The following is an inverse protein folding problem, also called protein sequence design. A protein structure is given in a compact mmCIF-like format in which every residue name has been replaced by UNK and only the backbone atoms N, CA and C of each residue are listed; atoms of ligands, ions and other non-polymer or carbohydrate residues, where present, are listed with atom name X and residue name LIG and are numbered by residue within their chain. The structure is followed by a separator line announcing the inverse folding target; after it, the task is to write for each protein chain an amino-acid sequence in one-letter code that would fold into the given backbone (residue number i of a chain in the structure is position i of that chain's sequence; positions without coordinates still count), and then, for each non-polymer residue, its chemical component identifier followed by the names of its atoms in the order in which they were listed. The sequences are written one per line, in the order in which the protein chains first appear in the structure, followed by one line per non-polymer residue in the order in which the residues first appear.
data_IF_565207275034
#
_entry.id   IF_565207275034
#
_cell.length_a   1.000
_cell.length_b   1.000
_cell.length_c   1.000
_cell.angle_alpha   90.00
_cell.angle_beta   90.00
_cell.angle_gamma   90.00
#
_symmetry.space_group_name_H-M   'P 1'
#
loop_
_entity.id
_entity.type
_entity.pdbx_description
1 polymer ?
#
# COMPACT_ATOMS: atom_id res chain seq x y z
N UNK A 1 -40.53 35.25 9.43
CA UNK A 1 -40.27 34.41 8.45
C UNK A 1 -39.36 35.23 7.13
N UNK A 2 -38.27 35.03 6.77
CA UNK A 2 -37.91 33.65 6.64
C UNK A 2 -36.21 33.48 6.61
N UNK A 3 -35.65 32.25 7.25
CA UNK A 3 -34.71 31.62 6.83
C UNK A 3 -32.87 32.00 7.18
N UNK A 4 -32.58 31.35 8.73
CA UNK A 4 -31.18 31.32 9.03
C UNK A 4 -31.17 30.24 7.91
N UNK A 5 -29.70 30.65 7.33
CA UNK A 5 -28.53 29.61 6.61
C UNK A 5 -27.90 28.96 7.09
N UNK A 6 -27.61 28.30 8.06
CA UNK A 6 -26.83 27.57 8.52
C UNK A 6 -25.98 26.83 7.69
N UNK A 7 -24.93 27.42 7.24
CA UNK A 7 -23.99 26.92 6.24
C UNK A 7 -23.21 25.78 6.68
N UNK A 8 -23.86 24.94 7.14
CA UNK A 8 -22.72 23.28 8.11
C UNK A 8 -21.89 22.85 6.57
N UNK A 9 -20.80 23.66 6.56
CA UNK A 9 -19.66 22.50 5.97
C UNK A 9 -19.58 21.17 6.84
N UNK A 10 -20.60 20.26 5.57
CA UNK A 10 -20.38 18.54 6.17
C UNK A 10 -19.08 18.28 5.99
N UNK A 11 -18.08 18.50 6.73
CA UNK A 11 -17.01 17.36 6.91
C UNK A 11 -17.28 16.10 7.27
N UNK A 12 -17.58 15.17 5.76
CA UNK A 12 -17.74 13.53 6.83
C UNK A 12 -16.58 13.29 7.14
N UNK A 13 -16.64 12.81 8.36
CA UNK A 13 -15.66 11.96 9.12
C UNK A 13 -14.83 10.58 8.25
N UNK A 14 -13.61 10.80 8.01
CA UNK A 14 -13.00 9.77 7.44
C UNK A 14 -13.29 8.42 8.00
N UNK A 15 -13.83 7.54 7.40
CA UNK A 15 -13.66 5.94 7.49
C UNK A 15 -12.55 5.44 7.33
N UNK A 16 -12.43 4.21 8.14
CA UNK A 16 -11.40 3.43 7.41
C UNK A 16 -11.73 2.14 7.66
N UNK A 17 -10.99 1.26 6.26
CA UNK A 17 -11.82 -0.33 6.09
C UNK A 17 -10.30 -0.97 5.59
N UNK A 18 -10.29 -1.82 6.46
CA UNK A 18 -9.11 -3.09 5.75
C UNK A 18 -9.85 -3.83 5.49
N UNK A 19 -9.07 -4.11 3.92
CA UNK A 19 -9.35 -5.05 2.92
C UNK A 19 -8.41 -5.82 2.46
N UNK A 20 -8.63 -7.30 2.25
CA UNK A 20 -7.76 -8.02 2.24
C UNK A 20 -7.46 -7.93 0.15
N UNK A 21 -6.26 -7.72 -0.73
CA UNK A 21 -6.47 -7.51 -1.87
C UNK A 21 -5.19 -8.38 -2.34
N UNK A 22 -5.47 -8.70 -3.66
CA UNK A 22 -4.50 -9.31 -4.74
C UNK A 22 -3.46 -8.57 -4.88
N UNK A 23 -2.10 -9.37 -4.81
CA UNK A 23 -1.20 -7.99 -5.13
C UNK A 23 -0.23 -8.59 -6.34
N UNK A 24 0.51 -7.46 -7.07
CA UNK A 24 1.45 -7.44 -7.96
C UNK A 24 2.59 -6.63 -6.99
N UNK A 25 3.71 -7.55 -7.56
CA UNK A 25 5.30 -6.72 -7.61
C UNK A 25 6.26 -6.83 -8.51
N UNK A 26 6.81 -5.38 -8.28
CA UNK A 26 8.15 -5.30 -9.12
C UNK A 26 8.79 -3.97 -8.27
N UNK A 27 10.49 -3.80 -9.11
CA UNK A 27 11.02 -2.84 -8.94
C UNK A 27 11.10 -1.61 -9.94
N UNK A 28 10.53 -0.80 -9.62
CA UNK A 28 11.45 0.81 -10.55
C UNK A 28 12.50 1.49 -9.95
N UNK A 29 13.17 1.99 -10.96
CA UNK A 29 14.32 2.75 -10.32
C UNK A 29 14.89 1.96 -9.42
N UNK A 30 15.13 1.01 -9.24
CA UNK A 30 15.52 0.22 -7.93
C UNK A 30 14.64 0.05 -6.90
N UNK A 31 13.61 0.76 -6.77
CA UNK A 31 12.68 0.97 -5.54
C UNK A 31 11.62 -0.05 -5.25
N UNK A 32 11.01 -0.86 -4.39
CA UNK A 32 10.08 -2.08 -4.17
C UNK A 32 9.45 -1.24 -4.57
N UNK A 33 8.19 -1.83 -5.29
CA UNK A 33 6.90 -1.25 -5.81
C UNK A 33 5.64 -2.23 -5.78
N UNK A 34 4.27 -1.99 -5.13
CA UNK A 34 3.60 -2.97 -4.64
C UNK A 34 2.30 -3.02 -5.31
N UNK A 35 1.45 -3.01 -6.25
CA UNK A 35 -0.09 -2.82 -6.63
C UNK A 35 -0.79 -3.83 -5.74
N UNK A 36 -1.81 -3.35 -5.29
CA UNK A 36 -3.03 -4.11 -4.63
C UNK A 36 -4.21 -3.93 -5.30
N UNK A 37 -4.96 -4.83 -5.30
CA UNK A 37 -6.38 -4.79 -5.54
C UNK A 37 -7.42 -5.48 -5.39
N UNK A 38 -8.43 -5.42 -5.73
CA UNK A 38 -10.16 -5.94 -5.32
C UNK A 38 -10.45 -6.21 -6.40
N UNK A 39 -10.27 -5.66 -7.42
CA UNK A 39 -10.37 -5.58 -8.98
C UNK A 39 -11.67 -4.42 -8.89
N UNK A 40 -11.90 -3.45 -7.77
CA UNK A 40 -12.07 -2.00 -8.11
C UNK A 40 -11.55 -1.23 -8.32
N UNK A 41 -10.34 -0.86 -7.42
CA UNK A 41 -9.09 -0.18 -6.90
C UNK A 41 -7.61 -0.50 -7.67
N UNK A 42 -7.00 0.12 -7.94
CA UNK A 42 -5.53 -0.56 -7.85
C UNK A 42 -4.81 0.41 -6.71
N UNK A 43 -4.38 0.24 -5.86
CA UNK A 43 -3.28 1.19 -5.03
C UNK A 43 -1.91 0.29 -4.98
N UNK A 44 -1.18 1.82 -5.95
CA UNK A 44 0.16 1.21 -6.06
C UNK A 44 0.76 2.31 -5.09
N UNK A 45 2.03 1.32 -4.52
CA UNK A 45 3.00 2.23 -3.73
C UNK A 45 4.32 1.72 -3.57
N UNK A 46 4.91 2.74 -3.66
CA UNK A 46 6.64 2.68 -4.40
C UNK A 46 7.13 2.37 -2.69
N UNK A 47 8.21 1.85 -2.24
CA UNK A 47 8.85 2.35 -1.10
C UNK A 47 10.24 2.17 -1.39
N UNK A 48 11.04 2.67 -0.45
CA UNK A 48 12.53 3.06 -0.02
C UNK A 48 12.88 2.02 1.49
N UNK A 49 14.07 1.61 1.05
CA UNK A 49 14.74 1.12 2.58
C UNK A 49 14.51 2.45 3.66
N UNK A 50 14.24 1.97 4.69
CA UNK A 50 14.57 2.68 5.90
C UNK A 50 16.11 3.33 6.60
N UNK A 51 16.36 4.31 6.51
CA UNK A 51 17.83 4.58 6.49
C UNK A 51 18.42 4.07 7.87
N UNK A 52 17.94 3.46 8.77
CA UNK A 52 18.63 2.50 9.72
C UNK A 52 18.84 1.33 9.48
N UNK A 53 18.22 0.78 7.68
CA UNK A 53 17.96 -0.54 7.53
C UNK A 53 18.99 -0.40 5.87
N UNK A 54 19.82 0.70 5.70
CA UNK A 54 20.81 0.71 4.17
C UNK A 54 21.23 -0.32 4.49
N UNK A 55 21.86 -1.31 5.01
CA UNK A 55 22.94 -2.11 5.48
C UNK A 55 22.27 -2.94 4.29
N UNK A 56 20.83 -3.40 4.86
CA UNK A 56 20.33 -5.00 3.37
C UNK A 56 20.79 -4.69 2.53
N UNK A 57 20.85 -3.38 1.53
CA UNK A 57 21.59 -3.17 0.54
C UNK A 57 22.94 -4.01 -0.03
N UNK A 58 23.37 -3.44 0.98
CA UNK A 58 25.27 -3.86 1.02
C UNK A 58 25.25 -5.46 1.40
N UNK A 59 24.54 -6.24 2.05
CA UNK A 59 24.69 -7.65 2.79
C UNK A 59 23.72 -8.46 2.38
N UNK A 60 23.06 -8.35 0.94
CA UNK A 60 22.04 -8.88 0.27
C UNK A 60 20.75 -8.90 1.19
N UNK A 61 20.28 -8.77 1.96
CA UNK A 61 18.70 -8.86 2.41
C UNK A 61 17.52 -8.70 1.76
N UNK A 62 18.40 -7.07 0.95
CA UNK A 62 17.26 -6.46 -0.06
C UNK A 62 16.92 -7.63 -1.16
N UNK A 63 17.66 -8.17 -1.71
CA UNK A 63 17.39 -8.79 -2.81
C UNK A 63 16.35 -10.32 -2.65
N UNK A 64 16.62 -10.97 -0.83
CA UNK A 64 15.60 -11.73 -0.19
C UNK A 64 14.36 -11.19 -0.17
N UNK A 65 14.20 -9.84 0.22
CA UNK A 65 12.74 -9.39 0.32
C UNK A 65 12.46 -9.17 -0.73
N UNK A 66 13.08 -8.57 -2.21
CA UNK A 66 12.46 -8.44 -3.57
C UNK A 66 12.17 -9.72 -4.21
N UNK A 67 13.06 -11.01 -3.51
CA UNK A 67 12.81 -12.32 -4.20
C UNK A 67 11.59 -12.62 -3.71
N UNK A 68 10.93 -12.43 -2.15
CA UNK A 68 9.93 -13.69 -1.91
C UNK A 68 8.63 -12.68 -1.97
N UNK A 69 8.90 -10.91 -2.37
CA UNK A 69 7.81 -10.40 -2.84
C UNK A 69 7.36 -11.10 -4.30
N UNK A 70 8.26 -10.95 -4.96
CA UNK A 70 7.85 -11.81 -6.38
C UNK A 70 7.04 -13.03 -6.31
N UNK A 71 7.80 -13.67 -5.39
CA UNK A 71 7.64 -15.04 -5.42
C UNK A 71 6.24 -15.38 -5.06
N UNK A 72 5.87 -14.28 -3.82
CA UNK A 72 4.54 -14.67 -3.40
C UNK A 72 3.24 -13.64 -4.11
N UNK A 73 3.56 -13.01 -4.89
CA UNK A 73 2.80 -12.30 -5.80
C UNK A 73 1.73 -12.94 -6.42
N UNK A 74 0.22 -12.67 -6.32
CA UNK A 74 -0.84 -14.06 -6.70
C UNK A 74 -0.81 -14.77 -6.26
N UNK A 75 -0.25 -15.41 -5.57
CA UNK A 75 -0.20 -16.21 -4.42
C UNK A 75 -1.21 -16.32 -2.90
N UNK A 76 -0.80 -15.17 -2.60
CA UNK A 76 -0.91 -14.76 -0.89
C UNK A 76 -1.68 -13.18 -1.27
N UNK A 77 -3.00 -12.96 -0.15
CA UNK A 77 -3.67 -11.81 -0.04
C UNK A 77 -3.44 -10.73 1.02
N UNK A 78 -2.81 -9.27 1.00
CA UNK A 78 -2.71 -8.55 1.67
C UNK A 78 -3.37 -7.84 2.47
N UNK A 79 -3.65 -7.34 3.20
CA UNK A 79 -3.98 -6.09 3.88
C UNK A 79 -3.91 -4.76 3.60
N UNK A 80 -4.54 -4.10 3.18
CA UNK A 80 -4.49 -2.89 2.87
C UNK A 80 -5.38 -2.12 3.91
N UNK A 81 -5.14 -1.28 4.57
CA UNK A 81 -6.56 0.19 5.12
C UNK A 81 -6.73 0.46 4.04
N UNK A 82 -7.79 0.91 3.68
CA UNK A 82 -8.63 2.11 2.48
C UNK A 82 -8.87 3.31 4.15
N UNK A 83 -8.58 4.32 3.33
CA UNK A 83 -9.38 5.54 3.66
C UNK A 83 -10.27 5.90 2.58
N UNK A 84 -11.62 6.09 3.51
CA UNK A 84 -13.04 6.58 2.84
C UNK A 84 -13.70 7.76 3.33
N UNK A 85 -13.82 8.58 2.65
CA UNK A 85 -14.23 10.11 2.62
C UNK A 85 -15.44 10.07 2.14
N UNK A 86 -16.64 9.92 1.82
CA UNK A 86 -18.27 10.67 1.29
C UNK A 86 -18.10 9.14 0.05
N UNK A 87 -17.91 7.55 0.96
CA UNK A 87 -17.76 6.87 0.16
C UNK A 87 -16.96 6.56 -0.36
N UNK A 88 -16.13 7.21 -1.37
CA UNK A 88 -14.73 7.38 -2.17
C UNK A 88 -13.66 6.81 -1.20
N UNK A 89 -13.00 5.91 -1.54
CA UNK A 89 -11.20 5.68 -1.58
C UNK A 89 -10.17 7.32 -1.51
N UNK A 90 -9.78 7.60 -0.76
CA UNK A 90 -9.01 8.71 -0.66
C UNK A 90 -7.60 8.84 -0.33
N UNK A 91 -6.91 7.24 0.40
CA UNK A 91 -5.47 7.12 0.68
C UNK A 91 -5.89 5.87 1.21
N UNK A 92 -4.83 5.14 1.05
CA UNK A 92 -4.35 3.80 1.55
C UNK A 92 -2.90 3.41 2.60
N UNK A 93 -2.85 2.79 3.57
CA UNK A 93 -1.73 1.92 3.71
C UNK A 93 -2.03 0.44 3.52
N UNK A 94 -1.15 -0.24 2.64
CA UNK A 94 -0.63 -1.77 3.01
C UNK A 94 0.43 -1.49 4.03
N UNK A 95 -0.15 -2.59 4.67
CA UNK A 95 0.08 -3.56 6.07
C UNK A 95 1.31 -4.13 6.15
N UNK A 96 2.50 -3.56 6.35
CA UNK A 96 3.43 -4.26 5.75
C UNK A 96 3.95 -5.53 6.88
N UNK A 97 3.83 -4.66 8.39
CA UNK A 97 3.94 -5.68 9.20
C UNK A 97 2.73 -7.44 9.06
N UNK A 98 2.01 -7.42 8.34
CA UNK A 98 1.64 -8.51 8.53
C UNK A 98 1.70 -8.68 6.71
N UNK A 99 2.01 -8.40 5.90
CA UNK A 99 3.00 -8.56 4.71
C UNK A 99 4.08 -9.52 5.28
N UNK A 100 4.64 -9.12 6.02
CA UNK A 100 5.81 -9.65 6.54
C UNK A 100 5.59 -11.17 6.97
N UNK A 101 5.00 -10.80 8.32
CA UNK A 101 4.14 -12.37 8.53
C UNK A 101 3.67 -13.04 7.63
N UNK A 102 2.58 -13.18 6.50
CA UNK A 102 2.04 -13.96 5.59
C UNK A 102 3.48 -14.49 4.74
N UNK A 103 4.30 -13.81 4.40
CA UNK A 103 5.11 -14.28 3.42
C UNK A 103 6.66 -14.97 4.54
N UNK A 104 6.67 -14.78 5.26
CA UNK A 104 8.07 -15.83 6.71
C UNK A 104 8.89 -14.36 6.12
N UNK A 105 9.05 -12.86 6.00
CA UNK A 105 10.23 -12.46 6.00
C UNK A 105 9.98 -11.35 6.84
N UNK A 106 10.86 -11.27 7.50
CA UNK A 106 10.25 -9.30 8.18
C UNK A 106 11.44 -8.63 8.40
N UNK A 107 11.95 -8.94 7.37
CA UNK A 107 13.06 -7.69 6.50
C UNK A 107 11.87 -6.53 5.62
N UNK A 108 10.65 -7.23 5.09
CA UNK A 108 9.76 -6.37 4.54
C UNK A 108 9.30 -5.27 5.94
N UNK A 109 9.30 -5.57 6.84
CA UNK A 109 9.09 -4.16 7.75
C UNK A 109 10.00 -2.97 7.59
N UNK A 110 11.04 -3.19 7.24
CA UNK A 110 11.73 -1.60 6.93
C UNK A 110 12.09 -1.37 5.68
N UNK A 111 10.56 -1.63 5.29
CA UNK A 111 10.24 -0.44 3.97
C UNK A 111 9.50 0.98 4.38
N UNK A 112 9.95 1.63 4.29
CA UNK A 112 9.09 2.62 3.93
C UNK A 112 8.91 3.83 2.64
N UNK A 113 7.55 3.76 3.01
CA UNK A 113 6.83 4.49 1.94
C UNK A 113 7.28 6.09 1.17
N UNK A 114 7.62 5.94 -0.35
CA UNK A 114 8.48 6.95 -0.51
C UNK A 114 7.24 7.51 -1.81
N UNK A 115 6.09 7.31 -2.29
CA UNK A 115 4.97 7.61 -2.88
C UNK A 115 4.04 6.32 -3.10
N UNK A 116 3.04 7.04 -3.27
CA UNK A 116 1.76 6.15 -3.45
C UNK A 116 0.45 6.84 -4.34
N UNK A 117 -0.53 6.01 -5.19
CA UNK A 117 -1.45 6.59 -6.05
C UNK A 117 -2.44 5.62 -6.27
N UNK A 118 -3.83 6.29 -6.18
CA UNK A 118 -5.46 5.09 -6.82
C UNK A 118 -4.94 5.15 -8.31
N UNK A 119 -5.51 4.19 -8.89
CA UNK A 119 -5.57 3.92 -10.30
C UNK A 119 -6.56 3.46 -10.89
N UNK A 120 -7.47 3.97 -12.02
CA UNK A 120 -8.77 3.29 -12.32
C UNK A 120 -8.53 2.22 -13.34
N UNK A 121 -6.97 1.69 -13.39
CA UNK A 121 -6.57 0.69 -14.54
C UNK A 121 -5.47 0.17 -13.74
N UNK A 122 -5.02 -0.88 -13.88
CA UNK A 122 -4.06 -1.73 -14.07
C UNK A 122 -2.45 -0.92 -14.29
N UNK A 123 -1.54 -0.66 -13.31
CA UNK A 123 -0.57 0.06 -13.91
C UNK A 123 0.50 -1.71 -14.69
N UNK A 124 0.54 -1.43 -16.06
CA UNK A 124 1.31 -2.90 -16.20
C UNK A 124 2.87 -2.03 -16.09
N UNK A 125 3.35 -3.20 -15.40
CA UNK A 125 5.13 -2.83 -15.53
C UNK A 125 6.02 -3.71 -16.28
#
# INVERSE_FOLDING_TARGET
MYKGLNNYVFFSKAEYRSVLMDYKFKEIDGLPCIQATDGTYYCNADYAIKTKAYSMWEDGRYENVARDLRESAGRVQIFVELKIKNGVPVDFKIDLVKLASTIGNKDIENLELCGWGFFDSPIEY
#
